data_IF_138478782084
#
_entry.id   IF_138478782084
#
_cell.length_a   1.000
_cell.length_b   1.000
_cell.length_c   1.000
_cell.angle_alpha   90.00
_cell.angle_beta   90.00
_cell.angle_gamma   90.00
#
_symmetry.space_group_name_H-M   'P 1'
#
loop_
_entity.id
_entity.type
_entity.pdbx_description
1 polymer ?
#
# COMPACT_ATOMS: atom_id res chain seq x y z
N UNK A 1 3.48 12.68 20.60
CA UNK A 1 3.21 13.23 18.99
C UNK A 1 1.83 11.88 18.42
N UNK A 2 1.89 12.24 16.97
CA UNK A 2 0.72 11.63 16.19
C UNK A 2 0.78 9.80 16.39
N UNK A 3 0.00 8.98 16.09
CA UNK A 3 0.33 7.89 15.75
C UNK A 3 -0.89 7.45 15.16
N UNK A 4 -0.23 6.74 13.41
CA UNK A 4 -1.59 6.51 12.46
C UNK A 4 -1.39 4.90 12.29
N UNK A 5 -1.82 4.37 12.68
CA UNK A 5 -2.24 2.87 11.96
C UNK A 5 -3.26 2.78 10.82
N UNK A 6 -2.64 2.09 9.97
CA UNK A 6 -3.18 1.95 8.36
C UNK A 6 -3.52 -0.07 8.48
N UNK A 7 -4.70 -0.53 8.56
CA UNK A 7 -4.69 -1.79 8.71
C UNK A 7 -5.71 -2.39 7.45
N UNK A 8 -5.22 -3.05 7.32
CA UNK A 8 -6.78 -4.13 6.53
C UNK A 8 -7.26 -3.18 5.35
N UNK A 9 -6.88 -2.29 5.09
CA UNK A 9 -7.14 -0.86 4.18
C UNK A 9 -6.70 -1.51 2.45
N UNK A 10 -7.62 -1.31 1.08
CA UNK A 10 -7.22 -1.21 0.10
C UNK A 10 -7.05 0.08 -0.48
N UNK A 11 -5.95 0.98 -0.52
CA UNK A 11 -5.34 1.98 -1.45
C UNK A 11 -5.35 2.53 -2.62
N UNK A 12 -5.95 3.32 -3.24
CA UNK A 12 -5.83 2.89 -4.69
C UNK A 12 -6.45 4.66 -5.25
N UNK A 13 -5.31 4.98 -6.05
CA UNK A 13 -5.77 6.37 -6.80
C UNK A 13 -5.44 7.34 -6.04
N UNK A 14 -4.48 7.52 -4.86
CA UNK A 14 -3.78 7.75 -3.71
C UNK A 14 -3.06 8.87 -4.17
N UNK A 15 -2.73 10.72 -3.76
CA UNK A 15 -1.84 11.88 -4.43
C UNK A 15 -0.58 11.47 -3.98
N UNK A 16 -0.03 12.27 -3.86
CA UNK A 16 1.96 12.37 -3.58
C UNK A 16 2.18 11.66 -2.33
N UNK A 17 1.32 12.01 -1.13
CA UNK A 17 1.45 11.88 0.36
C UNK A 17 0.24 11.70 1.11
N UNK A 18 -0.44 10.60 1.49
CA UNK A 18 -1.43 10.17 1.93
C UNK A 18 -1.48 10.29 3.82
N UNK A 19 -0.23 10.01 3.80
CA UNK A 19 -0.56 10.26 5.45
C UNK A 19 1.06 11.27 5.79
N UNK A 20 0.60 12.30 6.76
CA UNK A 20 1.38 13.26 6.98
C UNK A 20 1.83 13.65 8.62
N UNK A 21 2.69 13.66 9.23
CA UNK A 21 3.23 14.22 10.40
C UNK A 21 3.71 15.43 10.31
N UNK A 22 2.80 16.96 10.32
CA UNK A 22 3.56 18.25 10.13
C UNK A 22 4.48 18.39 10.78
N UNK A 23 5.12 17.97 12.12
CA UNK A 23 6.23 18.16 13.02
C UNK A 23 7.43 16.97 13.06
N UNK A 24 7.04 15.75 12.08
CA UNK A 24 8.07 14.91 12.25
C UNK A 24 8.04 14.29 13.73
N UNK A 25 7.16 14.09 14.49
CA UNK A 25 6.94 13.26 15.36
C UNK A 25 5.55 12.24 15.34
N UNK A 26 4.99 11.63 14.41
CA UNK A 26 4.31 10.84 14.16
C UNK A 26 5.01 9.47 14.19
N UNK A 27 4.16 8.62 14.37
CA UNK A 27 4.62 7.23 14.43
C UNK A 27 3.78 6.45 13.34
N UNK A 28 3.98 5.25 12.51
CA UNK A 28 3.31 4.92 11.40
C UNK A 28 2.96 3.14 11.72
N UNK A 29 1.89 2.75 12.08
CA UNK A 29 1.86 1.24 11.58
C UNK A 29 0.99 1.05 10.31
N UNK A 30 1.34 0.24 9.66
CA UNK A 30 1.20 -0.19 8.60
C UNK A 30 0.79 -1.39 8.12
N UNK A 31 0.11 -2.52 7.88
CA UNK A 31 -0.22 -3.71 7.98
C UNK A 31 -1.17 -3.61 7.21
N UNK A 32 -1.11 -5.06 6.39
CA UNK A 32 -2.02 -5.63 5.54
C UNK A 32 -2.34 -4.98 4.39
N UNK A 33 -1.96 -4.05 4.01
CA UNK A 33 -2.73 -3.67 3.26
C UNK A 33 -2.46 -3.38 1.96
N UNK A 34 -2.87 -2.90 0.74
CA UNK A 34 -3.04 -3.16 -0.60
C UNK A 34 -2.46 -1.70 -1.26
N UNK A 35 -1.89 -1.35 -1.63
CA UNK A 35 -1.08 0.12 -2.08
C UNK A 35 -1.04 -0.03 -3.95
N UNK A 36 -1.88 0.53 -4.62
CA UNK A 36 -1.90 0.23 -5.64
C UNK A 36 -2.49 1.75 -6.81
N UNK A 37 -2.28 2.15 -7.90
CA UNK A 37 -2.59 3.32 -8.68
C UNK A 37 -2.09 4.66 -8.31
N UNK A 38 -0.88 4.86 -8.01
CA UNK A 38 -0.36 5.56 -7.28
C UNK A 38 -0.41 6.91 -8.76
N UNK A 39 -0.71 8.16 -8.53
CA UNK A 39 -0.50 8.80 -9.68
C UNK A 39 0.87 9.59 -9.81
N UNK A 40 2.00 9.49 -9.12
CA UNK A 40 2.93 9.76 -8.92
C UNK A 40 4.26 8.04 -8.93
N UNK A 41 5.26 8.27 -10.03
CA UNK A 41 6.62 7.58 -9.91
C UNK A 41 7.17 6.92 -8.54
N UNK A 42 6.93 7.95 -7.52
CA UNK A 42 7.65 7.52 -5.65
C UNK A 42 6.58 7.90 -5.23
N UNK A 43 5.62 7.18 -4.85
CA UNK A 43 4.46 7.77 -4.29
C UNK A 43 5.17 7.74 -2.56
N UNK A 44 5.16 8.78 -1.55
CA UNK A 44 5.70 8.60 -0.05
C UNK A 44 4.21 8.43 0.56
N UNK A 45 4.43 6.99 0.96
CA UNK A 45 3.00 6.83 1.89
C UNK A 45 3.05 7.61 3.38
N UNK A 46 4.05 7.78 3.80
CA UNK A 46 3.70 8.63 4.85
C UNK A 46 5.18 9.34 5.27
N UNK A 47 4.59 10.59 5.09
CA UNK A 47 5.73 11.93 5.47
C UNK A 47 5.96 12.57 6.41
N UNK A 48 7.41 12.54 7.00
CA UNK A 48 7.98 13.00 8.89
C UNK A 48 7.50 11.86 9.44
N UNK A 49 7.06 10.64 9.22
CA UNK A 49 6.88 9.82 10.37
C UNK A 49 8.14 8.60 10.44
N UNK A 50 7.66 7.89 11.41
CA UNK A 50 8.67 7.09 11.81
C UNK A 50 7.96 5.95 11.55
N UNK A 51 8.33 4.55 10.53
CA UNK A 51 7.80 3.47 10.89
C UNK A 51 8.05 2.45 12.22
N UNK A 52 7.06 2.55 12.54
CA UNK A 52 6.86 1.00 13.78
C UNK A 52 7.09 -0.17 13.62
N UNK A 53 5.70 -0.29 12.49
CA UNK A 53 5.74 -1.71 11.88
C UNK A 53 5.10 -1.12 10.45
N UNK A 54 5.77 -2.03 9.88
CA UNK A 54 5.15 -2.30 8.24
C UNK A 54 5.43 -3.76 7.77
N UNK A 55 4.09 -4.66 7.36
CA UNK A 55 4.11 -6.21 7.58
C UNK A 55 3.25 -6.19 6.64
N UNK A 56 3.37 -7.16 5.46
CA UNK A 56 2.07 -7.78 5.38
C UNK A 56 1.09 -7.62 4.47
N UNK A 57 1.97 -6.61 3.44
CA UNK A 57 1.38 -5.74 2.37
C UNK A 57 1.69 -5.80 0.90
N UNK A 58 0.69 -5.39 0.42
CA UNK A 58 0.52 -5.88 -1.59
C UNK A 58 0.86 -4.38 -2.42
N UNK A 59 1.89 -4.33 -2.79
CA UNK A 59 1.24 -3.34 -4.12
C UNK A 59 1.55 -3.37 -5.49
N UNK A 60 0.86 -2.34 -6.17
CA UNK A 60 0.49 -3.08 -7.05
C UNK A 60 0.62 -1.74 -8.71
N UNK A 61 1.34 -2.34 -9.57
CA UNK A 61 1.72 -1.26 -10.73
C UNK A 61 0.55 -1.00 -10.87
N UNK A 62 0.20 0.55 -11.92
CA UNK A 62 -0.64 0.63 -12.35
C UNK A 62 -1.48 0.13 -13.46
N UNK A 63 -1.25 -0.38 -15.09
CA UNK A 63 -1.35 -0.95 -15.76
C UNK A 63 -0.58 -2.18 -16.40
N UNK A 64 0.76 -1.25 -16.37
CA UNK A 64 2.10 -2.39 -17.34
C UNK A 64 2.73 -3.10 -16.40
N UNK A 65 3.07 -4.28 -17.13
CA UNK A 65 3.75 -5.01 -16.45
C UNK A 65 5.30 -4.17 -16.35
N UNK A 66 5.69 -4.23 -15.18
CA UNK A 66 6.99 -4.22 -14.61
C UNK A 66 7.65 -2.51 -14.59
N UNK A 67 6.21 -2.17 -13.88
CA UNK A 67 6.80 -0.31 -13.97
C UNK A 67 6.09 -0.45 -12.08
N UNK A 68 6.33 -0.86 -11.08
CA UNK A 68 6.13 -0.66 -9.63
C UNK A 68 6.89 -0.03 -9.19
N UNK A 69 5.84 1.90 -9.29
CA UNK A 69 6.67 2.32 -8.29
C UNK A 69 7.03 2.38 -6.81
N UNK A 70 8.29 3.21 -6.76
CA UNK A 70 8.73 2.38 -5.51
C UNK A 70 8.29 3.31 -4.30
N UNK A 71 7.40 2.99 -3.27
CA UNK A 71 6.70 3.31 -2.67
C UNK A 71 7.89 3.93 -1.53
N UNK A 72 7.90 4.95 -1.02
CA UNK A 72 8.76 5.53 0.27
C UNK A 72 8.04 5.93 1.71
N UNK A 73 9.19 5.79 2.80
CA UNK A 73 8.13 6.52 3.54
C UNK A 73 9.15 7.22 3.97
N UNK A 74 9.09 8.59 4.24
CA UNK A 74 10.05 9.82 4.73
C UNK A 74 10.82 10.17 3.60
N UNK A 75 10.47 9.80 2.19
CA UNK A 75 11.57 10.12 1.30
C UNK A 75 12.55 8.98 1.24
N UNK A 76 12.21 7.62 1.88
CA UNK A 76 13.28 6.61 1.53
C UNK A 76 12.30 5.44 1.17
N UNK A 77 12.82 4.46 0.20
CA UNK A 77 12.20 2.96 0.29
C UNK A 77 11.98 2.61 1.59
N UNK A 78 11.30 1.57 1.84
CA UNK A 78 10.98 1.04 3.18
C UNK A 78 12.56 -0.02 3.15
N UNK A 79 13.07 -0.31 4.23
CA UNK A 79 14.32 -1.37 4.99
C UNK A 79 13.87 -2.49 5.06
N UNK A 80 14.16 -3.11 3.99
CA UNK A 80 13.43 -4.50 3.88
C UNK A 80 14.25 -5.57 4.76
N UNK A 81 15.42 -5.10 5.30
CA UNK A 81 16.29 -5.71 6.73
C UNK A 81 15.75 -5.16 7.96
N UNK A 82 15.03 -3.88 8.19
CA UNK A 82 14.65 -3.95 9.40
C UNK A 82 13.12 -4.17 9.39
N UNK A 83 12.87 -4.54 8.15
CA UNK A 83 11.05 -5.04 8.27
C UNK A 83 11.26 -6.12 7.04
N UNK A 84 11.43 -7.07 7.42
CA UNK A 84 11.47 -8.35 6.80
C UNK A 84 10.28 -8.76 5.60
N UNK A 85 8.91 -8.59 6.45
CA UNK A 85 7.80 -9.03 5.63
C UNK A 85 7.21 -8.03 5.82
N UNK A 86 7.95 -6.73 5.26
CA UNK A 86 7.12 -5.62 4.48
C UNK A 86 6.50 -5.58 3.38
N UNK A 87 6.77 -6.48 2.15
CA UNK A 87 5.64 -6.98 1.62
C UNK A 87 5.65 -8.43 0.51
N UNK A 88 4.22 -8.94 0.93
CA UNK A 88 4.38 -10.08 1.08
C UNK A 88 4.45 -10.41 -1.12
N UNK A 89 4.19 -8.93 -2.00
CA UNK A 89 3.72 -9.16 -3.18
C UNK A 89 3.91 -8.10 -4.00
N UNK A 90 5.36 -7.46 -5.02
CA UNK A 90 4.95 -6.45 -5.12
C UNK A 90 4.57 -6.23 -6.99
N UNK A 91 4.88 -7.42 -7.03
CA UNK A 91 5.04 -7.95 -8.49
C UNK A 91 3.75 -7.91 -9.56
N UNK A 92 2.60 -7.62 -8.83
CA UNK A 92 1.29 -8.06 -9.90
C UNK A 92 0.93 -6.45 -9.89
N UNK A 93 0.57 -6.49 -11.57
CA UNK A 93 -0.46 -5.31 -11.83
C UNK A 93 -1.76 -5.20 -10.87
N UNK A 94 -2.41 -4.06 -11.84
CA UNK A 94 -3.69 -3.83 -11.13
C UNK A 94 -5.01 -4.44 -11.67
N UNK A 95 -4.63 -4.94 -12.71
CA UNK A 95 -5.48 -5.84 -13.48
C UNK A 95 -5.54 -7.26 -13.30
N UNK A 96 -4.23 -7.86 -12.63
CA UNK A 96 -3.84 -9.20 -12.50
C UNK A 96 -4.36 -9.26 -10.73
N UNK A 97 -4.42 -8.12 -9.80
CA UNK A 97 -4.66 -7.82 -8.73
C UNK A 97 -6.46 -8.12 -8.67
N UNK A 98 -6.95 -7.04 -9.32
CA UNK A 98 -8.26 -6.41 -9.29
C UNK A 98 -9.60 -6.56 -10.15
N UNK A 99 -10.80 -7.30 -9.89
CA UNK A 99 -11.51 -7.76 -10.92
C UNK A 99 -11.33 -6.57 -12.33
N UNK A 100 -11.75 -5.45 -11.38
CA UNK A 100 -12.61 -4.11 -12.34
C UNK A 100 -11.96 -2.65 -11.85
N UNK A 101 -11.04 -2.41 -11.05
CA UNK A 101 -10.70 -1.70 -10.56
C UNK A 101 -10.78 -0.27 -11.41
N UNK A 102 -10.35 0.07 -12.51
CA UNK A 102 -11.03 1.17 -13.50
C UNK A 102 -12.51 1.82 -13.79
N UNK A 103 -13.40 0.62 -12.87
CA UNK A 103 -14.89 1.10 -12.82
C UNK A 103 -15.27 0.94 -10.97
N UNK A 104 -13.77 0.91 -9.92
CA UNK A 104 -14.30 0.55 -8.97
C UNK A 104 -14.38 -0.46 -8.48
N UNK A 105 -14.45 -1.42 -9.01
CA UNK A 105 -14.45 -2.47 -8.79
C UNK A 105 -13.14 -3.66 -8.01
N UNK A 106 -12.80 -3.54 -6.86
CA UNK A 106 -11.89 -3.60 -6.29
C UNK A 106 -11.36 -5.30 -6.00
N UNK A 107 -12.76 -6.19 -6.23
CA UNK A 107 -12.43 -7.41 -6.21
C UNK A 107 -11.86 -7.94 -6.14
N UNK A 108 -10.95 -8.97 -5.07
CA UNK A 108 -9.35 -9.65 -5.43
C UNK A 108 -9.59 -11.28 -6.46
N UNK A 109 -8.76 -11.30 -7.47
CA UNK A 109 -8.51 -12.27 -8.19
C UNK A 109 -7.87 -13.08 -7.50
N UNK A 110 -7.13 -12.68 -6.59
CA UNK A 110 -6.70 -13.61 -5.87
C UNK A 110 -7.20 -13.98 -4.69
N UNK A 111 -6.77 -15.35 -4.52
CA UNK A 111 -7.19 -15.67 -2.69
C UNK A 111 -6.17 -15.75 -1.88
N UNK A 112 -5.83 -14.76 -0.86
CA UNK A 112 -5.91 -13.83 -0.33
C UNK A 112 -6.37 -12.94 1.08
N UNK A 113 -6.16 -12.97 2.20
CA UNK A 113 -7.01 -12.05 3.26
C UNK A 113 -5.66 -11.00 3.39
N UNK A 114 -6.28 -9.79 2.23
CA UNK A 114 -4.98 -9.00 2.40
C UNK A 114 -6.09 -7.26 2.17
N UNK A 115 -5.84 -6.11 2.38
CA UNK A 115 -6.57 -4.97 2.36
C UNK A 115 -8.10 -5.05 2.62
N UNK A 116 -8.76 -4.22 2.45
CA UNK A 116 -10.10 -4.50 2.76
C UNK A 116 -11.03 -5.44 2.69
N UNK A 117 -11.56 -5.97 3.44
CA UNK A 117 -12.41 -7.39 3.90
C UNK A 117 -12.79 -7.75 2.80
N UNK A 118 -13.96 -6.33 2.83
CA UNK A 118 -15.29 -6.51 1.23
C UNK A 118 -15.10 -6.51 -0.12
N UNK A 119 -13.56 -6.49 0.00
CA UNK A 119 -13.17 -6.80 -1.50
C UNK A 119 -12.35 -8.82 -1.56
N UNK A 120 -12.11 -9.03 -0.66
CA UNK A 120 -11.90 -10.66 -0.69
C UNK A 120 -12.67 -11.45 -1.55
N UNK A 121 -12.10 -11.97 -2.26
CA UNK A 121 -12.07 -12.75 -3.51
C UNK A 121 -13.62 -13.87 -2.67
N UNK A 122 -13.57 -14.34 -1.70
CA UNK A 122 -14.61 -15.71 -1.26
C UNK A 122 -15.49 -14.89 -0.50
N UNK A 123 -15.42 -13.48 -0.09
CA UNK A 123 -16.37 -12.72 0.75
C UNK A 123 -18.00 -13.11 -0.05
N UNK A 124 -18.62 -13.76 1.08
CA UNK A 124 -19.94 -14.02 0.88
C UNK A 124 -20.87 -12.78 0.94
#
# INVERSE_FOLDING_TARGET
GVVITVENCTLADLGKTPFESQYGNGNLYYKNNISACFVTSNPNIGYKMDVREFSGNYAAATTEAGQMPVLNVHGKAIDTNTFPNAWIDTSKTVTELFEDAGNGNFKLKIDAQVGDPRWYKNVK
#
